data_IF_981825826764
#
_entry.id   IF_981825826764
#
_cell.length_a   1.000
_cell.length_b   1.000
_cell.length_c   1.000
_cell.angle_alpha   90.00
_cell.angle_beta   90.00
_cell.angle_gamma   90.00
#
_symmetry.space_group_name_H-M   'P 1'
#
loop_
_entity.id
_entity.type
_entity.pdbx_description
1 polymer ?
#
# COMPACT_ATOMS: atom_id res chain seq x y z
N UNK A 1 -10.70 12.37 -38.94
CA UNK A 1 -9.63 11.58 -37.52
C UNK A 1 -9.71 12.82 -36.09
N UNK A 2 -9.65 13.69 -36.41
CA UNK A 2 -9.65 14.77 -35.39
C UNK A 2 -10.72 15.24 -34.47
N UNK A 3 -12.05 14.71 -35.64
CA UNK A 3 -13.20 14.81 -34.33
C UNK A 3 -13.26 13.49 -33.39
N UNK A 4 -12.98 12.45 -33.73
CA UNK A 4 -13.18 11.35 -33.04
C UNK A 4 -12.15 11.39 -32.13
N UNK A 5 -10.68 11.28 -32.45
CA UNK A 5 -9.79 11.16 -31.61
C UNK A 5 -9.63 12.73 -31.28
N UNK A 6 -10.04 13.68 -30.30
CA UNK A 6 -9.45 14.96 -29.45
C UNK A 6 -8.01 14.49 -28.98
N UNK A 7 -7.02 15.35 -29.57
CA UNK A 7 -5.97 15.60 -28.91
C UNK A 7 -5.59 16.45 -27.67
N UNK A 8 -5.88 15.61 -26.31
CA UNK A 8 -5.55 16.47 -25.06
C UNK A 8 -3.69 17.09 -24.97
N UNK A 9 -3.76 18.24 -24.77
CA UNK A 9 -2.77 18.54 -24.25
C UNK A 9 -2.15 17.74 -22.75
N UNK A 10 -0.56 17.66 -23.30
CA UNK A 10 0.01 16.73 -22.55
C UNK A 10 -0.19 16.90 -21.20
N UNK A 11 -0.02 18.02 -20.96
CA UNK A 11 -0.40 18.55 -18.69
C UNK A 11 -1.58 18.30 -18.27
N UNK A 12 -2.97 17.81 -19.20
CA UNK A 12 -3.92 17.59 -19.02
C UNK A 12 -3.93 15.91 -18.42
N UNK A 13 -3.27 14.89 -19.36
CA UNK A 13 -3.12 13.92 -19.26
C UNK A 13 -2.53 13.30 -17.96
N UNK A 14 -1.43 14.41 -17.61
CA UNK A 14 -0.62 13.89 -16.22
C UNK A 14 -0.37 15.17 -15.70
N UNK A 15 -1.57 15.35 -15.18
CA UNK A 15 -0.99 16.81 -14.44
C UNK A 15 -0.25 16.95 -13.06
N UNK A 16 0.56 17.65 -13.08
CA UNK A 16 1.34 18.05 -12.13
C UNK A 16 0.54 19.08 -10.72
N UNK A 17 -0.03 18.31 -10.31
CA UNK A 17 -0.67 18.70 -9.03
C UNK A 17 -0.14 19.15 -8.16
N UNK A 18 -0.46 19.89 -7.10
CA UNK A 18 0.46 20.41 -5.27
C UNK A 18 0.81 19.35 -4.51
N UNK A 19 -0.14 18.28 -4.44
CA UNK A 19 0.20 17.02 -3.95
C UNK A 19 1.13 15.88 -4.14
N UNK A 20 0.91 15.85 -5.80
CA UNK A 20 2.48 15.49 -6.33
C UNK A 20 3.56 15.75 -6.25
N UNK A 21 3.73 17.15 -6.00
CA UNK A 21 4.55 17.71 -6.36
C UNK A 21 5.24 17.38 -4.27
N UNK A 22 3.78 17.55 -3.44
CA UNK A 22 4.97 16.99 -2.74
C UNK A 22 5.44 15.90 -2.62
N UNK A 23 4.87 15.34 -2.99
CA UNK A 23 5.17 13.68 -3.13
C UNK A 23 6.92 13.78 -3.56
N UNK A 24 6.93 14.04 -4.62
CA UNK A 24 7.92 14.11 -5.40
C UNK A 24 9.54 14.46 -4.32
N UNK A 25 8.60 15.57 -3.36
CA UNK A 25 10.05 16.28 -2.73
C UNK A 25 10.25 15.54 -1.46
N UNK A 26 9.62 14.68 -1.15
CA UNK A 26 9.98 13.39 -0.30
C UNK A 26 11.10 13.08 -0.30
N UNK A 27 12.43 12.63 0.16
CA UNK A 27 13.47 11.88 0.03
C UNK A 27 13.23 10.40 0.19
N UNK A 28 14.00 9.06 -0.80
CA UNK A 28 13.96 8.11 -0.70
C UNK A 28 13.43 7.51 -1.47
N UNK A 29 13.77 6.06 -1.27
CA UNK A 29 13.09 5.20 -1.78
C UNK A 29 11.61 4.29 -0.96
N UNK A 30 10.89 5.09 -0.53
CA UNK A 30 9.94 4.76 0.55
C UNK A 30 8.29 4.68 -0.51
N UNK A 31 7.54 4.22 -0.27
CA UNK A 31 6.27 3.49 -0.76
C UNK A 31 5.26 4.76 -1.02
N UNK A 32 4.54 5.36 -1.32
CA UNK A 32 3.10 6.57 -0.98
C UNK A 32 1.72 5.41 -1.64
N UNK A 33 0.61 5.41 -0.84
CA UNK A 33 -0.28 4.65 -0.92
C UNK A 33 -1.28 6.07 -0.91
N UNK A 34 -2.38 5.57 -1.48
CA UNK A 34 -3.14 6.34 -2.11
C UNK A 34 -4.48 5.75 -1.00
N UNK A 35 -5.00 6.61 -0.05
CA UNK A 35 -6.01 5.25 1.13
C UNK A 35 -7.82 6.17 0.51
N UNK A 36 -8.33 4.91 0.07
CA UNK A 36 -9.85 5.21 -0.17
C UNK A 36 -9.79 6.31 -1.75
N UNK A 37 -10.65 7.34 -1.56
CA UNK A 37 -11.04 8.43 -2.95
C UNK A 37 -9.64 8.59 -3.21
N UNK A 38 -8.43 8.94 -2.25
CA UNK A 38 -7.03 9.40 -2.91
C UNK A 38 -6.41 7.98 -3.48
N UNK A 39 -7.03 6.95 -3.93
CA UNK A 39 -6.42 5.58 -4.79
C UNK A 39 -6.10 6.68 -5.85
N UNK A 40 -4.38 6.08 -6.12
CA UNK A 40 -3.81 6.77 -7.28
C UNK A 40 -3.49 5.40 -8.36
N UNK A 41 -4.15 6.11 -9.36
CA UNK A 41 -4.38 4.98 -10.58
C UNK A 41 -3.31 4.00 -10.69
N UNK A 42 -3.60 3.00 -10.82
CA UNK A 42 -2.13 1.78 -10.77
C UNK A 42 -0.89 2.26 -12.42
N UNK A 43 -0.10 2.28 -11.73
CA UNK A 43 1.00 2.43 -13.12
C UNK A 43 1.05 3.94 -12.62
N UNK A 44 -0.04 4.84 -12.46
CA UNK A 44 0.68 6.64 -12.58
C UNK A 44 1.83 6.79 -12.18
N UNK A 45 1.79 5.90 -10.79
CA UNK A 45 3.37 5.97 -9.77
C UNK A 45 4.71 6.53 -10.83
N UNK A 46 4.24 5.37 -11.98
CA UNK A 46 5.68 5.32 -12.46
C UNK A 46 5.69 6.70 -13.28
N UNK A 47 5.03 7.25 -14.14
CA UNK A 47 5.14 8.44 -14.62
C UNK A 47 5.72 9.62 -13.50
N UNK A 48 5.05 9.57 -12.76
CA UNK A 48 5.37 10.93 -11.40
C UNK A 48 6.59 10.38 -11.14
N UNK A 49 7.76 9.23 -10.65
CA UNK A 49 8.60 8.69 -10.74
C UNK A 49 8.48 8.55 -9.07
N UNK A 50 7.40 8.38 -8.29
CA UNK A 50 7.69 7.66 -6.71
C UNK A 50 6.95 5.82 -7.06
N UNK A 51 7.10 5.48 -5.93
CA UNK A 51 7.17 4.11 -5.46
C UNK A 51 6.05 3.97 -5.29
N UNK A 52 4.87 2.51 -5.64
CA UNK A 52 3.62 2.63 -4.57
C UNK A 52 3.99 1.02 -5.21
N UNK A 53 3.24 0.21 -3.77
CA UNK A 53 2.75 -1.21 -3.65
C UNK A 53 1.97 -1.83 -4.32
N UNK A 54 0.87 -1.11 -5.18
CA UNK A 54 -0.04 -0.87 -6.00
C UNK A 54 0.84 -0.79 -7.72
N UNK A 55 -0.62 -2.09 -8.73
CA UNK A 55 0.18 -1.76 -9.59
C UNK A 55 -1.01 -2.66 -10.43
N UNK A 56 -0.37 -2.89 -11.68
CA UNK A 56 -1.76 -3.44 -12.53
C UNK A 56 -0.84 -4.49 -13.51
N UNK A 57 -0.68 -5.58 -13.26
CA UNK A 57 0.51 -6.43 -14.34
C UNK A 57 -0.32 -7.69 -14.20
N UNK A 58 -0.64 -8.46 -15.69
CA UNK A 58 -1.18 -9.58 -15.59
C UNK A 58 -0.18 -10.78 -15.18
N UNK A 59 0.91 -10.21 -15.18
CA UNK A 59 1.84 -11.16 -14.59
C UNK A 59 2.90 -10.83 -13.00
N UNK A 60 2.16 -10.32 -12.67
CA UNK A 60 2.69 -10.10 -11.21
C UNK A 60 3.28 -11.23 -10.60
N UNK A 61 3.97 -11.52 -9.51
CA UNK A 61 4.50 -12.64 -8.78
C UNK A 61 3.12 -13.35 -8.00
N UNK A 62 3.17 -14.86 -8.20
CA UNK A 62 1.98 -15.06 -7.20
C UNK A 62 1.83 -14.97 -5.87
N UNK A 63 3.22 -14.66 -5.14
CA UNK A 63 3.02 -14.70 -3.56
C UNK A 63 2.69 -13.13 -3.33
N UNK A 64 3.47 -12.25 -4.35
CA UNK A 64 2.89 -10.85 -4.42
C UNK A 64 1.08 -10.94 -4.19
N UNK A 65 0.52 -11.42 -5.22
CA UNK A 65 -0.83 -11.52 -5.57
C UNK A 65 -1.27 -12.31 -3.51
N UNK A 66 -1.67 -13.23 -3.63
CA UNK A 66 -1.18 -13.61 -2.12
C UNK A 66 -1.15 -12.88 -1.02
N UNK A 67 -0.62 -12.17 -0.62
CA UNK A 67 -0.54 -11.19 0.21
C UNK A 67 -1.27 -9.88 -0.12
N UNK A 68 -1.30 -9.10 -1.34
CA UNK A 68 -2.56 -8.46 -0.98
C UNK A 68 -4.09 -8.80 -1.24
N UNK A 69 -4.31 -9.72 -1.62
CA UNK A 69 -4.97 -10.85 -1.51
C UNK A 69 -5.41 -10.89 -0.07
N UNK A 70 -4.83 -11.33 0.66
CA UNK A 70 -4.98 -11.92 2.31
C UNK A 70 -5.24 -10.66 2.95
N UNK A 71 -4.35 -9.31 2.35
CA UNK A 71 -5.13 -7.84 3.48
C UNK A 71 -6.25 -7.48 2.75
N UNK A 72 -6.72 -7.41 1.79
CA UNK A 72 -8.67 -7.36 1.07
C UNK A 72 -9.57 -8.43 2.10
N UNK A 73 -8.87 -9.55 1.94
CA UNK A 73 -10.49 -11.05 2.56
C UNK A 73 -9.86 -11.39 3.63
N UNK A 74 -8.57 -11.01 4.06
CA UNK A 74 -8.47 -11.77 6.04
C UNK A 74 -8.09 -13.40 5.87
N UNK A 75 -7.86 -13.94 4.16
CA UNK A 75 -7.33 -15.05 4.05
C UNK A 75 -6.45 -15.17 2.98
N UNK A 76 -5.73 -16.56 3.15
CA UNK A 76 -4.88 -16.77 1.68
C UNK A 76 -6.09 -17.07 0.79
N UNK A 77 -5.18 -16.72 -0.70
CA UNK A 77 -6.07 -17.40 -1.93
C UNK A 77 -4.87 -19.01 -2.20
N UNK A 78 -5.86 -20.00 -2.39
CA UNK A 78 -5.37 -20.91 -2.13
C UNK A 78 -5.20 -21.21 -4.15
N UNK A 79 -5.63 -20.74 -4.86
CA UNK A 79 -5.83 -20.93 -6.02
C UNK A 79 -6.17 -19.46 -7.01
N UNK A 80 -5.28 -19.75 -7.49
CA UNK A 80 -5.17 -18.04 -8.86
C UNK A 80 -5.74 -19.08 -9.39
N UNK A 81 -7.53 -18.50 -10.20
CA UNK A 81 -8.20 -19.24 -11.56
C UNK A 81 -8.17 -17.92 -12.06
N UNK A 82 -8.92 -18.17 -13.47
CA UNK A 82 -9.00 -17.12 -14.52
C UNK A 82 -9.72 -15.74 -14.00
N UNK A 83 -10.91 -16.23 -12.79
CA UNK A 83 -11.24 -14.55 -11.91
C UNK A 83 -10.65 -13.87 -11.24
N UNK A 84 -9.37 -14.61 -10.82
CA UNK A 84 -8.13 -13.64 -10.13
C UNK A 84 -7.96 -12.50 -10.66
N UNK A 85 -7.88 -11.09 -10.26
CA UNK A 85 -7.75 -9.90 -10.89
C UNK A 85 -6.40 -9.66 -11.19
N UNK A 86 -5.92 -8.97 -12.04
CA UNK A 86 -4.30 -8.82 -11.91
C UNK A 86 -4.06 -7.28 -11.41
N UNK A 87 -4.99 -6.54 -10.67
CA UNK A 87 -4.54 -5.71 -10.27
C UNK A 87 -4.43 -5.95 -8.29
N UNK A 88 -3.20 -5.29 -8.61
CA UNK A 88 -2.74 -5.38 -6.84
C UNK A 88 -3.02 -3.97 -6.02
N UNK A 89 -4.46 -3.67 -5.94
CA UNK A 89 -4.58 -2.48 -5.77
C UNK A 89 -5.04 -2.92 -3.54
N UNK A 90 -4.90 -1.93 -3.20
CA UNK A 90 -5.54 -1.78 -1.51
C UNK A 90 -7.06 -0.61 -1.68
N UNK A 91 -7.71 -1.64 -1.67
CA UNK A 91 -9.18 -0.51 -1.87
C UNK A 91 -10.13 -0.59 -0.81
N UNK A 92 -9.37 -1.46 0.34
CA UNK A 92 -10.55 -1.09 1.56
C UNK A 92 -9.44 -0.14 2.72
N UNK A 93 -10.74 0.51 3.62
CA UNK A 93 -10.48 0.99 4.76
C UNK A 93 -9.47 0.32 5.49
N UNK A 94 -8.99 0.92 6.49
CA UNK A 94 -8.04 0.30 7.46
C UNK A 94 -8.19 0.01 8.53
N UNK A 95 -9.12 0.55 8.89
CA UNK A 95 -10.09 0.28 10.30
C UNK A 95 -11.28 -0.53 9.69
N UNK A 96 -11.98 -1.48 10.65
CA UNK A 96 -12.99 -2.02 9.92
C UNK A 96 -14.05 -2.41 11.29
N UNK A 97 -13.18 -1.68 12.50
CA UNK A 97 -13.85 -1.81 13.94
C UNK A 97 -13.25 -3.02 14.61
N UNK A 98 -12.27 -3.65 13.93
CA UNK A 98 -11.87 -4.71 15.13
C UNK A 98 -10.04 -4.81 14.58
N UNK A 99 -9.99 -4.34 16.09
CA UNK A 99 -8.63 -3.93 16.14
C UNK A 99 -7.29 -4.95 15.73
N UNK A 100 -7.79 -6.21 16.04
CA UNK A 100 -6.73 -7.43 15.29
C UNK A 100 -6.26 -7.24 13.58
N UNK A 101 -7.92 -7.03 12.93
CA UNK A 101 -7.63 -6.86 11.79
C UNK A 101 -6.94 -5.67 11.31
N UNK A 102 -7.13 -4.22 12.24
CA UNK A 102 -6.76 -2.95 11.97
C UNK A 102 -5.18 -3.12 11.93
N UNK A 103 -4.82 -3.77 13.08
CA UNK A 103 -3.18 -3.94 13.20
C UNK A 103 -2.29 -5.23 12.03
N UNK A 104 -2.83 -6.04 11.96
CA UNK A 104 -2.43 -7.02 11.13
C UNK A 104 -2.29 -6.44 9.60
N UNK A 105 -3.74 -5.60 8.99
CA UNK A 105 -3.33 -4.68 7.88
C UNK A 105 -2.33 -3.75 7.78
N UNK A 106 -1.83 -2.81 8.96
CA UNK A 106 -0.80 -2.15 9.46
C UNK A 106 0.48 -2.98 9.12
N UNK A 107 1.03 -4.08 9.67
CA UNK A 107 2.01 -4.87 9.37
C UNK A 107 2.38 -5.03 8.49
N UNK A 108 1.41 -5.71 7.20
CA UNK A 108 1.55 -5.58 5.92
C UNK A 108 1.77 -4.43 5.12
N UNK A 109 1.15 -3.23 5.84
CA UNK A 109 1.84 -1.88 5.42
C UNK A 109 3.28 -1.58 5.96
N UNK A 110 3.21 -2.00 6.61
CA UNK A 110 5.08 -1.62 7.35
C UNK A 110 5.65 -2.34 6.28
N UNK A 111 5.93 -3.73 6.33
CA UNK A 111 6.61 -4.73 5.69
C UNK A 111 6.67 -4.10 4.21
N UNK A 112 5.57 -3.76 3.71
CA UNK A 112 6.03 -3.25 2.11
C UNK A 112 6.63 -1.13 2.18
N UNK A 113 6.68 -1.28 3.20
CA UNK A 113 7.53 0.22 3.58
C UNK A 113 7.12 1.04 2.84
N UNK A 114 5.68 0.74 3.39
CA UNK A 114 4.66 1.72 2.98
C UNK A 114 4.57 3.19 3.81
N UNK A 115 5.43 4.74 3.33
CA UNK A 115 6.11 5.10 4.36
C UNK A 115 4.53 6.71 4.05
N UNK A 116 4.80 7.01 3.21
CA UNK A 116 3.62 7.89 3.14
C UNK A 116 1.95 7.31 2.31
N UNK A 117 1.13 8.18 3.24
CA UNK A 117 -0.15 7.56 2.86
C UNK A 117 -1.08 9.44 2.78
N UNK A 118 -1.71 8.65 1.55
CA UNK A 118 -2.44 10.52 1.12
C UNK A 118 -3.88 10.06 1.71
N UNK A 119 -4.38 10.66 1.85
CA UNK A 119 -5.94 11.53 2.11
C UNK A 119 -6.77 12.16 1.82
N UNK A 120 -7.98 12.27 1.54
CA UNK A 120 -8.54 13.59 0.95
C UNK A 120 -9.76 13.07 2.41
N UNK A 121 -10.15 14.63 2.01
CA UNK A 121 -11.31 15.09 2.65
C UNK A 121 -13.13 14.77 2.40
N UNK A 122 -12.81 13.92 1.12
CA UNK A 122 -14.38 13.29 0.82
C UNK A 122 -14.21 11.54 1.27
N UNK A 123 -13.38 11.26 1.95
CA UNK A 123 -13.28 9.76 3.21
C UNK A 123 -13.85 10.35 4.15
N UNK A 124 -14.31 11.73 4.54
CA UNK A 124 -14.89 12.37 5.45
C UNK A 124 -13.24 11.76 6.92
N UNK A 125 -14.05 11.55 8.31
CA UNK A 125 -13.15 11.89 9.36
C UNK A 125 -11.84 10.36 9.29
N UNK A 126 -10.78 10.28 9.12
CA UNK A 126 -10.21 8.93 9.50
C UNK A 126 -9.39 9.18 10.55
N UNK A 127 -9.73 10.20 11.33
CA UNK A 127 -8.87 10.28 13.13
C UNK A 127 -8.46 8.67 13.55
N UNK A 128 -9.39 7.59 13.50
CA UNK A 128 -9.58 6.08 13.69
C UNK A 128 -8.53 5.24 12.72
N UNK A 129 -8.31 6.01 11.52
CA UNK A 129 -7.84 5.09 10.64
C UNK A 129 -6.35 5.60 10.86
N UNK A 130 -5.69 6.41 11.09
CA UNK A 130 -4.88 7.30 11.26
C UNK A 130 -4.04 7.49 12.32
N UNK A 131 -4.56 6.78 13.88
CA UNK A 131 -4.16 7.22 14.83
C UNK A 131 -2.50 7.73 15.06
N UNK A 132 -2.05 8.60 16.35
CA UNK A 132 -1.32 9.83 16.35
C UNK A 132 -0.25 8.98 16.77
N UNK A 133 -0.26 7.57 17.17
CA UNK A 133 0.90 6.62 18.00
C UNK A 133 1.62 6.13 16.51
N UNK A 134 0.94 6.09 15.70
CA UNK A 134 1.57 4.84 14.77
C UNK A 134 1.43 6.15 13.18
N UNK A 135 0.89 7.02 13.32
CA UNK A 135 0.98 8.01 12.17
C UNK A 135 0.95 9.31 12.91
N UNK A 136 2.05 9.99 11.73
CA UNK A 136 2.29 11.80 12.40
C UNK A 136 1.29 12.35 10.73
N UNK A 137 0.19 13.41 10.57
CA UNK A 137 0.49 14.35 10.14
C UNK A 137 1.68 15.03 9.25
N UNK A 138 1.85 15.01 8.45
CA UNK A 138 2.95 15.62 7.77
C UNK A 138 2.90 16.78 6.62
N UNK A 139 1.75 16.68 6.12
CA UNK A 139 1.20 17.93 5.44
C UNK A 139 -0.29 17.82 5.32
N UNK A 140 -0.83 18.84 5.00
CA UNK A 140 -2.51 19.57 5.18
C UNK A 140 -2.61 20.58 4.51
N UNK A 141 -3.38 20.37 3.40
CA UNK A 141 -4.01 21.66 2.35
C UNK A 141 -4.97 21.20 2.00
N UNK A 142 -6.09 22.15 2.06
CA UNK A 142 -7.41 21.88 1.22
C UNK A 142 -8.16 20.66 1.43
N UNK A 143 -8.16 20.07 0.61
CA UNK A 143 -8.67 18.62 0.90
C UNK A 143 -7.71 17.32 0.70
N UNK A 144 -6.21 17.81 0.89
CA UNK A 144 -5.58 16.80 0.88
C UNK A 144 -4.52 16.53 2.22
N UNK A 145 -4.29 15.37 2.45
CA UNK A 145 -3.31 15.02 3.86
C UNK A 145 -2.65 14.22 3.68
N UNK A 146 -1.21 14.20 4.05
CA UNK A 146 -0.29 13.19 3.89
C UNK A 146 0.29 12.88 5.09
N UNK A 147 -0.11 11.48 5.48
CA UNK A 147 0.39 10.49 6.59
C UNK A 147 1.36 10.03 6.58
N UNK A 148 2.56 9.90 7.66
CA UNK A 148 3.67 9.54 7.62
C UNK A 148 3.74 8.16 8.07
N UNK A 149 3.62 7.03 7.76
CA UNK A 149 3.74 5.87 8.70
C UNK A 149 4.85 5.42 9.87
N UNK A 150 5.24 5.56 10.52
CA UNK A 150 6.29 5.42 11.64
C UNK A 150 6.69 4.17 11.83
N UNK A 151 5.89 3.27 11.64
CA UNK A 151 6.04 2.01 11.31
C UNK A 151 6.98 0.79 10.48
N UNK A 152 6.95 1.78 9.36
CA UNK A 152 7.33 1.80 8.04
C UNK A 152 8.80 0.71 7.99
N UNK A 153 8.98 -0.56 7.27
CA UNK A 153 10.03 -1.23 7.54
C UNK A 153 10.87 -0.28 6.17
N UNK A 154 12.06 -0.15 6.38
CA UNK A 154 13.12 0.21 5.18
C UNK A 154 13.18 -0.60 4.51
N UNK A 155 13.28 0.08 3.00
CA UNK A 155 12.80 -1.56 1.92
C UNK A 155 14.29 -2.22 2.16
N UNK A 156 15.38 -1.68 2.53
CA UNK A 156 16.40 -2.79 2.80
C UNK A 156 16.42 -2.74 4.18
N UNK A 157 16.54 -4.24 4.64
CA UNK A 157 16.80 -4.56 6.16
C UNK A 157 17.89 -5.48 5.84
N UNK A 158 18.83 -5.67 7.03
CA UNK A 158 19.92 -6.62 7.51
C UNK A 158 19.28 -6.93 8.92
N UNK A 159 19.46 -8.25 8.86
CA UNK A 159 19.16 -9.53 10.11
C UNK A 159 20.19 -9.94 10.56
N UNK A 160 20.15 -10.08 11.43
CA UNK A 160 21.28 -11.04 11.96
C UNK A 160 20.31 -12.48 12.53
N UNK A 161 19.25 -12.25 12.41
CA UNK A 161 18.55 -13.42 13.38
C UNK A 161 17.18 -13.61 12.32
N UNK A 162 17.35 -15.35 11.57
CA UNK A 162 16.73 -15.53 10.87
C UNK A 162 15.56 -16.75 11.29
N UNK A 163 14.64 -17.07 10.73
CA UNK A 163 13.86 -18.80 11.35
C UNK A 163 13.88 -19.17 9.34
N UNK A 164 14.28 -20.56 9.73
CA UNK A 164 14.33 -21.42 8.74
C UNK A 164 12.92 -22.32 8.63
N UNK A 165 11.86 -21.79 8.05
CA UNK A 165 10.66 -22.82 7.53
C UNK A 165 11.50 -24.40 6.44
N UNK A 166 11.22 -25.74 7.28
CA UNK A 166 11.35 -26.79 6.39
C UNK A 166 10.47 -26.96 5.31
N UNK A 167 11.02 -27.08 4.39
CA UNK A 167 10.01 -26.96 2.79
C UNK A 167 8.36 -27.96 3.08
N UNK A 168 8.78 -28.54 4.04
CA UNK A 168 7.61 -29.24 4.08
C UNK A 168 6.31 -28.73 4.50
N UNK A 169 6.34 -27.63 5.09
CA UNK A 169 5.17 -26.83 5.92
C UNK A 169 4.74 -26.08 4.59
N UNK A 170 3.57 -26.02 4.95
CA UNK A 170 3.03 -25.24 3.87
C UNK A 170 2.70 -23.82 3.53
N UNK A 171 3.24 -23.28 3.06
CA UNK A 171 2.96 -21.81 2.67
C UNK A 171 1.91 -21.32 3.71
N UNK A 172 0.85 -21.46 3.84
CA UNK A 172 -0.12 -21.00 4.16
C UNK A 172 0.24 -20.95 5.62
N UNK A 173 0.46 -21.41 6.66
CA UNK A 173 0.74 -21.84 7.90
C UNK A 173 1.99 -20.89 8.34
N UNK A 174 2.79 -21.29 7.56
CA UNK A 174 4.03 -19.74 7.78
C UNK A 174 4.00 -18.13 7.53
N UNK A 175 2.92 -18.44 6.40
CA UNK A 175 2.26 -17.14 6.41
C UNK A 175 1.42 -16.39 7.64
N UNK A 176 0.55 -17.87 8.20
CA UNK A 176 -0.32 -17.50 9.30
C UNK A 176 0.38 -16.99 10.47
N UNK A 177 1.38 -18.17 10.62
CA UNK A 177 2.30 -18.21 11.69
C UNK A 177 3.00 -16.60 12.08
N UNK A 178 3.46 -16.09 10.84
CA UNK A 178 3.93 -15.01 10.51
C UNK A 178 3.38 -13.71 10.82
N UNK A 179 2.29 -14.09 10.29
CA UNK A 179 0.80 -12.45 10.26
C UNK A 179 0.18 -12.78 11.82
N UNK A 180 0.33 -13.31 12.63
CA UNK A 180 -0.30 -13.76 13.90
C UNK A 180 0.49 -13.80 15.01
N UNK A 181 1.73 -14.37 14.92
CA UNK A 181 2.57 -14.47 15.74
C UNK A 181 3.57 -13.91 16.45
N UNK A 182 3.69 -12.53 15.28
CA UNK A 182 4.35 -11.26 16.02
C UNK A 182 6.24 -11.37 15.51
N UNK A 183 6.57 -12.61 14.83
CA UNK A 183 7.81 -12.80 14.45
C UNK A 183 8.68 -12.05 13.85
N UNK A 184 7.80 -10.76 12.69
CA UNK A 184 8.46 -9.40 12.25
C UNK A 184 7.74 -8.72 13.88
N UNK A 185 9.49 -8.11 14.75
CA UNK A 185 9.16 -6.69 15.35
C UNK A 185 10.23 -6.07 14.83
N UNK A 186 10.00 -5.55 13.88
CA UNK A 186 11.09 -4.10 13.67
C UNK A 186 11.08 -3.25 15.21
N UNK A 187 11.54 -4.16 16.23
CA UNK A 187 11.95 -3.11 16.84
C UNK A 187 13.08 -2.09 16.63
N UNK A 188 12.67 -0.29 15.98
CA UNK A 188 14.06 -0.06 15.71
C UNK A 188 13.29 1.55 16.86
#
# INVERSE_FOLDING_TARGET
FQKFNPFVPEELVFPNTKIITQIQQKPGIDRVLGYNSSNIQSNTNIIYGFLSPEGYDPLYPKRYGELLYSFKNKKLLTDFNDSTRSDAAFVNTFNEGDETIFNNKLKILNILGVKNILDRKENGSTESDFPVDKFKLTYEKKDWKIFENLNSVPRVLLSSEYIVFNNNRNFEEIFFDFYHNNYFRPDF
#
